data_IF_098358500740
#
_entry.id   IF_098358500740
#
_cell.length_a   1.000
_cell.length_b   1.000
_cell.length_c   1.000
_cell.angle_alpha   90.00
_cell.angle_beta   90.00
_cell.angle_gamma   90.00
#
_symmetry.space_group_name_H-M   'P 1'
#
loop_
_entity.id
_entity.type
_entity.pdbx_description
1 polymer ?
#
# COMPACT_ATOMS: atom_id res chain seq x y z
N UNK A 1 -8.53 4.82 -6.70
CA UNK A 1 -8.92 5.79 -5.33
C UNK A 1 -8.56 4.56 -4.28
N UNK A 2 -8.78 4.99 -2.55
CA UNK A 2 -9.14 4.34 -1.62
C UNK A 2 -10.75 5.08 -1.14
N UNK A 3 -11.00 4.05 -0.71
CA UNK A 3 -12.77 4.70 0.00
C UNK A 3 -12.70 3.91 1.03
N UNK A 4 -13.59 4.97 2.20
CA UNK A 4 -14.14 4.25 3.33
C UNK A 4 -15.30 4.32 3.39
N UNK A 5 -15.86 2.98 3.65
CA UNK A 5 -17.29 2.65 4.06
C UNK A 5 -17.62 2.39 5.91
N UNK A 6 -18.11 3.86 6.06
CA UNK A 6 -18.46 3.48 7.67
C UNK A 6 -19.41 2.02 8.48
N UNK A 7 -19.52 1.58 9.50
CA UNK A 7 -20.53 0.86 9.37
C UNK A 7 -21.70 0.48 9.43
N UNK A 8 -22.32 1.97 9.26
CA UNK A 8 -23.38 2.64 9.14
C UNK A 8 -23.93 2.80 8.07
N UNK A 9 -22.92 2.76 7.00
CA UNK A 9 -23.24 2.49 5.35
C UNK A 9 -23.84 4.05 5.15
N UNK A 10 -24.15 4.59 5.54
CA UNK A 10 -24.60 5.82 4.88
C UNK A 10 -23.46 6.59 3.87
N UNK A 11 -22.55 6.67 4.52
CA UNK A 11 -21.64 8.39 4.00
C UNK A 11 -20.41 7.57 3.66
N UNK A 12 -20.11 7.03 1.94
CA UNK A 12 -18.46 6.91 1.39
C UNK A 12 -17.84 7.82 1.72
N UNK A 13 -16.30 7.35 2.11
CA UNK A 13 -15.38 8.54 2.33
C UNK A 13 -14.35 8.61 1.38
N UNK A 14 -13.88 9.28 0.62
CA UNK A 14 -12.80 9.14 -0.59
C UNK A 14 -11.33 9.48 0.31
N UNK A 15 -10.54 8.85 0.47
CA UNK A 15 -9.71 8.97 1.70
C UNK A 15 -8.40 9.29 1.12
N UNK A 16 -7.96 9.10 -0.34
CA UNK A 16 -6.86 9.36 -1.34
C UNK A 16 -7.77 10.12 -2.77
N UNK A 17 -6.75 10.93 -2.88
CA UNK A 17 -6.73 11.70 -4.54
C UNK A 17 -5.50 11.42 -5.19
N UNK A 18 -5.38 10.40 -5.70
CA UNK A 18 -4.25 9.83 -6.41
C UNK A 18 -4.40 10.36 -8.25
N UNK A 19 -3.09 10.69 -8.81
CA UNK A 19 -3.67 11.11 -10.02
C UNK A 19 -3.12 9.81 -11.30
N UNK A 20 -3.18 8.47 -10.13
CA UNK A 20 -2.39 7.07 -10.55
C UNK A 20 -3.38 6.10 -9.91
N UNK A 21 -3.32 5.16 -10.59
CA UNK A 21 -4.20 3.90 -10.05
C UNK A 21 -3.73 3.19 -9.11
N UNK A 22 -4.24 2.56 -8.20
CA UNK A 22 -3.78 1.58 -7.30
C UNK A 22 -3.60 0.31 -8.21
N UNK A 23 -2.59 -0.38 -7.75
CA UNK A 23 -2.19 -1.80 -7.83
C UNK A 23 -2.24 -3.09 -7.19
N UNK A 24 -3.14 -3.82 -7.49
CA UNK A 24 -3.35 -4.62 -6.04
C UNK A 24 -4.10 -3.96 -5.14
N UNK A 25 -3.54 -5.38 -3.92
CA UNK A 25 -4.41 -5.59 -2.82
C UNK A 25 -3.82 -4.57 -1.45
N UNK A 26 -4.96 -3.85 -0.76
CA UNK A 26 -4.87 -2.74 0.55
C UNK A 26 -4.27 -3.47 1.57
N UNK A 27 -4.00 -2.99 2.47
CA UNK A 27 -3.57 -3.60 3.70
C UNK A 27 -3.91 -2.48 4.70
N UNK A 28 -4.43 -2.92 6.21
CA UNK A 28 -4.51 -1.82 7.51
C UNK A 28 -3.34 -2.57 8.39
N UNK A 29 -2.82 -1.35 8.84
CA UNK A 29 -1.68 -1.58 9.88
C UNK A 29 -2.44 -2.29 11.42
N UNK A 30 -1.53 -2.83 12.03
CA UNK A 30 -2.23 -3.24 13.25
C UNK A 30 -2.87 -2.44 14.15
N UNK A 31 -2.34 -1.48 14.57
CA UNK A 31 -2.79 0.30 15.24
C UNK A 31 -4.53 0.67 14.77
N UNK A 32 -4.70 0.07 13.35
CA UNK A 32 -5.69 0.65 12.30
C UNK A 32 -4.73 2.30 11.74
N UNK A 33 -4.28 2.52 11.97
CA UNK A 33 -3.78 4.17 12.23
C UNK A 33 -3.24 4.17 10.44
N UNK A 34 -2.46 3.11 9.74
CA UNK A 34 -2.49 3.37 8.39
C UNK A 34 -2.90 2.21 7.49
N UNK A 35 -2.98 2.43 5.99
CA UNK A 35 -3.46 1.60 5.07
C UNK A 35 -2.17 2.04 4.09
N UNK A 36 -2.02 0.52 3.46
CA UNK A 36 -0.69 0.36 2.76
C UNK A 36 -1.80 -0.07 1.57
N UNK A 37 -1.18 0.05 0.69
CA UNK A 37 -1.31 -0.17 -1.07
C UNK A 37 -0.06 -0.31 -1.81
N UNK A 38 -0.35 -0.42 -3.19
CA UNK A 38 0.74 -0.47 -3.88
C UNK A 38 0.21 0.68 -5.15
N UNK A 39 0.86 1.23 -5.57
CA UNK A 39 0.83 2.05 -6.39
C UNK A 39 1.46 3.34 -7.78
N UNK A 40 1.41 3.31 -8.54
CA UNK A 40 3.09 3.86 -9.32
C UNK A 40 4.29 2.55 -9.20
N UNK A 41 3.66 1.85 -9.58
CA UNK A 41 5.02 0.58 -9.26
C UNK A 41 5.88 1.13 -7.86
N UNK A 42 4.97 1.59 -6.67
CA UNK A 42 5.92 1.29 -5.59
C UNK A 42 5.10 1.23 -4.08
N UNK A 43 5.77 1.02 -3.13
CA UNK A 43 4.68 0.96 -2.46
C UNK A 43 4.54 1.66 -1.55
N UNK A 44 3.01 2.57 -1.40
CA UNK A 44 2.74 3.46 -0.28
C UNK A 44 1.78 3.14 0.46
N UNK A 45 1.63 4.60 1.90
CA UNK A 45 1.19 4.26 2.92
C UNK A 45 0.08 5.57 2.78
N UNK A 46 -0.75 5.40 3.77
CA UNK A 46 -1.74 6.61 4.05
C UNK A 46 -2.41 6.37 5.15
N UNK A 47 -3.25 7.31 5.79
CA UNK A 47 -3.74 8.08 7.18
C UNK A 47 -5.31 7.18 6.84
N UNK A 48 -5.68 6.25 7.85
CA UNK A 48 -6.76 5.21 7.85
C UNK A 48 -8.03 6.81 8.10
N UNK A 49 -8.02 7.91 8.59
CA UNK A 49 -8.90 8.81 8.38
C UNK A 49 -8.49 9.56 7.06
N UNK A 50 -8.04 9.56 6.15
CA UNK A 50 -7.90 10.16 5.15
C UNK A 50 -6.38 11.26 5.40
N UNK A 51 -5.73 11.69 4.23
CA UNK A 51 -4.51 12.43 4.33
C UNK A 51 -3.99 12.28 3.09
N UNK A 52 -2.30 12.71 2.98
CA UNK A 52 -1.79 12.72 2.05
C UNK A 52 -1.24 11.46 1.97
N UNK A 53 -1.27 10.78 0.58
CA UNK A 53 -0.49 9.49 0.73
C UNK A 53 1.38 9.78 0.84
N UNK A 54 1.72 8.70 1.25
CA UNK A 54 3.75 8.95 1.04
C UNK A 54 3.70 7.62 0.36
N UNK A 55 4.51 8.16 -0.47
CA UNK A 55 5.63 6.56 -1.24
C UNK A 55 6.40 6.02 -0.28
N UNK A 56 6.80 4.59 0.02
CA UNK A 56 7.49 4.18 0.69
C UNK A 56 8.80 3.41 0.64
N UNK A 57 8.71 3.54 -0.86
CA UNK A 57 9.84 2.48 -1.82
C UNK A 57 10.12 3.09 -3.40
N UNK A 58 10.94 3.22 -3.71
CA UNK A 58 11.45 4.01 -4.71
C UNK A 58 10.79 3.37 -5.88
N UNK A 59 10.31 4.26 -7.13
CA UNK A 59 9.75 3.52 -7.81
C UNK A 59 10.35 2.66 -8.48
N UNK A 60 9.46 1.61 -9.20
CA UNK A 60 10.51 0.27 -9.68
C UNK A 60 9.99 0.69 -11.35
N UNK A 61 11.06 0.10 -12.21
CA UNK A 61 10.45 -0.59 -13.51
C UNK A 61 9.14 -1.31 -13.73
N UNK A 62 8.63 -1.20 -14.94
CA UNK A 62 6.96 -2.21 -15.03
C UNK A 62 7.40 -3.84 -14.75
N UNK A 63 8.43 -3.76 -14.95
CA UNK A 63 8.83 -5.58 -15.30
C UNK A 63 9.15 -6.11 -14.09
N UNK A 64 9.03 -4.62 -12.92
CA UNK A 64 9.93 -5.44 -11.83
C UNK A 64 8.39 -4.16 -10.60
N UNK A 65 7.48 -4.23 -11.37
CA UNK A 65 6.46 -3.33 -10.33
C UNK A 65 5.98 -4.42 -8.52
N UNK A 66 5.97 -3.62 -8.13
CA UNK A 66 5.02 -5.02 -6.74
C UNK A 66 4.26 -5.40 -7.21
N UNK A 67 3.66 -6.56 -6.80
CA UNK A 67 2.79 -7.26 -7.28
C UNK A 67 1.68 -7.87 -5.64
N UNK A 68 0.37 -7.99 -6.02
CA UNK A 68 -0.11 -8.79 -4.56
C UNK A 68 -0.54 -7.32 -3.96
N UNK A 69 0.07 -7.36 -2.21
CA UNK A 69 0.06 -6.72 -1.11
C UNK A 69 0.69 -6.05 -0.43
N UNK A 70 1.08 -4.98 0.57
CA UNK A 70 2.24 -4.65 1.04
C UNK A 70 1.26 -5.17 2.40
N UNK A 71 1.94 -6.08 3.38
CA UNK A 71 1.77 -6.90 4.31
C UNK A 71 2.00 -6.17 5.72
N UNK A 72 1.37 -5.79 6.60
CA UNK A 72 2.01 -5.32 7.95
C UNK A 72 2.54 -6.16 9.05
N UNK A 73 3.90 -6.27 9.21
CA UNK A 73 4.56 -6.71 10.50
C UNK A 73 3.41 -7.15 11.94
N UNK A 74 3.31 -7.92 12.60
CA UNK A 74 2.18 -8.01 13.32
C UNK A 74 2.70 -6.41 14.20
N UNK A 75 3.76 -5.78 14.64
CA UNK A 75 3.83 -4.68 15.51
C UNK A 75 3.36 -3.56 15.11
N UNK A 76 3.22 -3.42 13.32
CA UNK A 76 3.44 -2.13 12.53
C UNK A 76 4.79 -1.39 12.25
N UNK A 77 6.03 -2.19 12.72
CA UNK A 77 7.02 -1.29 12.30
C UNK A 77 7.52 -1.76 10.89
N UNK A 78 7.26 -2.80 10.13
CA UNK A 78 7.60 -3.18 8.82
C UNK A 78 6.78 -3.81 8.01
N UNK A 79 6.88 -3.58 6.99
CA UNK A 79 6.15 -4.21 5.57
C UNK A 79 6.85 -5.20 4.98
N UNK A 80 6.12 -6.07 3.98
CA UNK A 80 6.37 -7.20 3.16
C UNK A 80 6.06 -7.25 2.09
N UNK A 81 6.54 -7.30 1.09
CA UNK A 81 5.36 -6.91 -0.39
C UNK A 81 6.01 -8.23 -1.67
N UNK A 82 5.73 -8.18 -2.39
CA UNK A 82 5.97 -9.36 -3.60
C UNK A 82 6.61 -8.23 -4.96
N UNK A 83 7.78 -8.42 -5.61
CA UNK A 83 7.97 -8.06 -6.57
C UNK A 83 9.25 -8.94 -7.08
N UNK A 84 8.78 -8.92 -8.57
CA UNK A 84 9.97 -9.59 -9.74
C UNK A 84 11.60 -8.62 -9.75
N UNK A 85 12.37 -9.69 -9.72
CA UNK A 85 13.46 -9.17 -9.91
C UNK A 85 14.10 -9.09 -11.27
N UNK A 86 15.31 -8.57 -11.78
CA UNK A 86 15.81 -8.79 -13.10
C UNK A 86 15.88 -9.63 -13.75
N UNK A 87 15.64 -10.65 -13.18
CA UNK A 87 15.74 -12.18 -13.92
C UNK A 87 14.14 -12.64 -14.05
N UNK A 88 12.94 -12.28 -13.51
CA UNK A 88 12.37 -12.71 -13.75
C UNK A 88 11.16 -13.70 -12.23
N UNK A 89 11.96 -13.38 -11.49
CA UNK A 89 11.62 -14.48 -10.22
C UNK A 89 11.16 -13.51 -9.08
N UNK A 90 9.95 -14.17 -8.83
CA UNK A 90 8.93 -13.44 -7.48
C UNK A 90 9.95 -13.32 -6.62
N UNK A 91 10.16 -12.48 -5.84
CA UNK A 91 10.98 -12.32 -4.07
C UNK A 91 10.29 -11.41 -3.46
N UNK A 92 10.19 -11.90 -2.54
CA UNK A 92 10.19 -10.79 -1.31
C UNK A 92 10.60 -10.58 -0.31
N UNK A 93 10.36 -9.04 -0.61
CA UNK A 93 10.82 -7.85 -0.04
C UNK A 93 10.67 -7.13 1.82
N UNK A 94 11.33 -6.87 2.40
CA UNK A 94 10.91 -6.02 3.34
C UNK A 94 11.40 -4.53 3.34
N UNK A 95 10.55 -3.32 4.03
CA UNK A 95 11.11 -2.75 4.37
C UNK A 95 10.21 -1.96 5.53
N UNK A 96 10.86 -1.43 6.28
CA UNK A 96 11.38 -0.62 7.74
C UNK A 96 9.64 0.41 7.56
N UNK A 97 9.08 0.24 8.32
CA UNK A 97 7.99 1.53 8.60
C UNK A 97 8.68 2.53 9.27
N UNK A 98 7.82 3.39 9.46
CA UNK A 98 8.13 4.99 10.22
C UNK A 98 8.66 4.27 11.44
#
# INVERSE_FOLDING_TARGET
QLYRVPNTGRHIVTLTYLTFAIQGQCNVSPDGRWISFLADNSVWVTDAAGGSPRRLTARSHDAQAPVGGALWSHRGDRLVYNRYDAEGFLQIYTISAF
#
